data_IF_183836418284
#
_entry.id   IF_183836418284
#
_cell.length_a   1.000
_cell.length_b   1.000
_cell.length_c   1.000
_cell.angle_alpha   90.00
_cell.angle_beta   90.00
_cell.angle_gamma   90.00
#
_symmetry.space_group_name_H-M   'P 1'
#
loop_
_entity.id
_entity.type
_entity.pdbx_description
1 polymer ?
#
# COMPACT_ATOMS: atom_id res chain seq x y z
N UNK A 1 -41.12 -42.83 -2.25
CA UNK A 1 -40.99 -41.84 -3.36
C UNK A 1 -41.62 -40.63 -3.25
N UNK A 2 -41.49 -39.52 -2.72
CA UNK A 2 -42.30 -38.27 -2.16
C UNK A 2 -42.82 -37.77 -3.77
N UNK A 3 -44.00 -37.90 -4.44
CA UNK A 3 -44.54 -37.24 -5.62
C UNK A 3 -44.20 -35.85 -5.45
N UNK A 4 -43.07 -35.20 -6.22
CA UNK A 4 -42.92 -33.79 -5.81
C UNK A 4 -44.21 -32.88 -6.72
N UNK A 5 -44.77 -31.92 -5.97
CA UNK A 5 -46.19 -31.99 -6.41
C UNK A 5 -45.55 -30.19 -7.00
N UNK A 6 -46.07 -30.15 -8.10
CA UNK A 6 -45.77 -29.20 -9.03
C UNK A 6 -45.92 -27.29 -8.32
N UNK A 7 -47.02 -27.65 -7.51
CA UNK A 7 -47.43 -26.42 -6.35
C UNK A 7 -46.20 -26.25 -5.54
N UNK A 8 -45.66 -27.30 -4.94
CA UNK A 8 -44.61 -27.21 -4.59
C UNK A 8 -43.20 -26.49 -4.58
N UNK A 9 -42.97 -27.15 -5.67
CA UNK A 9 -41.60 -26.58 -7.19
C UNK A 9 -42.26 -25.21 -6.87
N UNK A 10 -43.44 -24.57 -7.47
CA UNK A 10 -43.63 -23.08 -7.78
C UNK A 10 -43.42 -22.37 -6.39
N UNK A 11 -43.76 -22.90 -5.02
CA UNK A 11 -44.17 -22.37 -4.05
C UNK A 11 -42.56 -22.24 -3.58
N UNK A 12 -41.65 -23.45 -3.61
CA UNK A 12 -40.09 -22.98 -3.62
C UNK A 12 -39.51 -22.04 -4.30
N UNK A 13 -39.65 -22.17 -5.82
CA UNK A 13 -39.30 -21.05 -7.05
C UNK A 13 -39.47 -19.44 -6.76
N UNK A 14 -41.01 -19.29 -5.99
CA UNK A 14 -41.67 -18.24 -5.68
C UNK A 14 -40.78 -17.20 -4.33
N UNK A 15 -40.66 -18.66 -3.66
CA UNK A 15 -39.58 -17.91 -2.40
C UNK A 15 -38.36 -17.23 -2.32
N UNK A 16 -37.45 -18.28 -3.57
CA UNK A 16 -36.26 -18.08 -3.96
C UNK A 16 -36.10 -16.78 -4.64
N UNK A 17 -37.03 -16.49 -5.70
CA UNK A 17 -37.03 -15.57 -6.57
C UNK A 17 -37.11 -13.97 -5.60
N UNK A 18 -37.64 -14.42 -4.95
CA UNK A 18 -38.30 -12.97 -3.69
C UNK A 18 -36.97 -12.94 -2.59
N UNK A 19 -36.53 -13.99 -2.14
CA UNK A 19 -35.62 -13.78 -1.56
C UNK A 19 -34.09 -13.40 -1.76
N UNK A 20 -33.44 -13.39 -2.98
CA UNK A 20 -32.92 -12.67 -3.97
C UNK A 20 -33.19 -11.89 -4.25
N UNK A 21 -34.58 -11.52 -5.03
CA UNK A 21 -34.98 -10.00 -4.72
C UNK A 21 -34.87 -9.37 -3.91
N UNK A 22 -35.44 -9.50 -2.74
CA UNK A 22 -35.19 -8.57 -1.53
C UNK A 22 -33.81 -8.77 -1.21
N UNK A 23 -32.87 -9.68 -1.26
CA UNK A 23 -31.75 -9.88 -0.72
C UNK A 23 -30.30 -8.64 -1.49
N UNK A 24 -31.24 -8.23 -2.73
CA UNK A 24 -30.13 -7.64 -3.66
C UNK A 24 -30.43 -6.08 -2.49
N UNK A 25 -31.77 -5.91 -2.78
CA UNK A 25 -31.89 -4.31 -1.67
C UNK A 25 -31.70 -4.37 -0.69
N UNK A 26 -31.32 -5.32 0.22
CA UNK A 26 -30.86 -4.75 1.51
C UNK A 26 -28.84 -5.68 0.92
N UNK A 27 -28.56 -6.40 0.00
CA UNK A 27 -27.15 -6.08 -0.19
C UNK A 27 -26.68 -4.76 -0.47
N UNK A 28 -27.34 -4.32 -1.30
CA UNK A 28 -26.87 -2.73 -1.72
C UNK A 28 -26.16 -1.66 -0.75
N UNK A 29 -26.61 -2.52 0.40
CA UNK A 29 -26.75 -1.23 1.70
C UNK A 29 -26.07 -2.23 2.58
N UNK A 30 -24.86 -3.57 2.04
CA UNK A 30 -23.67 -4.09 2.42
C UNK A 30 -22.75 -3.55 2.68
N UNK A 31 -23.40 -2.27 3.96
CA UNK A 31 -21.67 -2.22 4.54
C UNK A 31 -21.19 -2.65 4.67
N UNK A 32 -20.08 -2.91 3.43
CA UNK A 32 -18.20 -3.36 3.54
C UNK A 32 -17.31 -2.73 4.52
N UNK A 33 -17.83 -3.11 5.91
CA UNK A 33 -16.89 -2.75 6.62
C UNK A 33 -15.42 -2.99 6.44
N UNK A 34 -14.71 -1.68 5.82
CA UNK A 34 -13.71 -1.74 4.98
C UNK A 34 -12.92 -1.46 5.86
N UNK A 35 -12.41 -2.54 7.14
CA UNK A 35 -11.55 -2.95 8.12
C UNK A 35 -10.34 -3.48 7.53
N UNK A 36 -10.06 -4.06 6.67
CA UNK A 36 -9.13 -5.32 6.35
C UNK A 36 -8.69 -4.98 4.70
N UNK A 37 -9.65 -3.86 4.11
CA UNK A 37 -8.49 -3.65 3.11
C UNK A 37 -8.35 -1.94 2.72
N UNK A 38 -7.74 -1.55 3.28
CA UNK A 38 -7.12 -0.10 2.39
C UNK A 38 -6.64 -0.85 1.32
N UNK A 39 -7.56 -0.75 0.21
CA UNK A 39 -7.51 -1.05 -0.94
C UNK A 39 -6.42 -0.25 -1.40
N UNK A 40 -5.39 -1.32 -2.06
CA UNK A 40 -4.67 -0.55 -2.95
C UNK A 40 -4.69 0.31 -3.65
N UNK A 41 -5.97 0.86 -4.69
CA UNK A 41 -6.37 1.71 -5.04
C UNK A 41 -6.69 2.75 -4.17
N UNK A 42 -6.85 2.92 -3.29
CA UNK A 42 -7.26 3.70 -2.08
C UNK A 42 -5.59 4.39 -1.77
N UNK A 43 -4.61 3.41 -1.38
CA UNK A 43 -3.64 4.24 -1.07
C UNK A 43 -2.98 5.29 -2.54
N UNK A 44 -2.98 4.37 -3.56
CA UNK A 44 -2.55 5.08 -5.13
C UNK A 44 -3.44 6.16 -5.07
N UNK A 45 -4.72 6.29 -5.26
CA UNK A 45 -5.55 7.68 -5.48
C UNK A 45 -4.75 8.60 -4.49
N UNK A 46 -4.79 8.46 -2.93
CA UNK A 46 -4.20 8.86 -1.81
C UNK A 46 -2.78 9.70 -1.80
N UNK A 47 -2.09 8.89 -3.14
CA UNK A 47 -1.15 9.57 -3.06
C UNK A 47 -0.85 10.72 -3.75
N UNK A 48 0.19 11.22 -3.25
CA UNK A 48 0.68 12.94 -4.04
C UNK A 48 1.12 12.30 -5.13
N UNK A 49 0.56 13.13 -6.41
CA UNK A 49 0.64 13.45 -7.71
C UNK A 49 -0.03 11.88 -8.09
N UNK A 50 -0.82 11.41 -7.50
CA UNK A 50 -1.08 9.85 -8.33
C UNK A 50 -0.31 9.67 -9.29
N UNK A 51 -0.87 10.02 -10.62
CA UNK A 51 -0.34 9.41 -12.06
C UNK A 51 0.93 9.89 -12.01
N UNK A 52 1.60 10.17 -11.58
CA UNK A 52 3.35 10.50 -11.64
C UNK A 52 3.50 9.70 -10.57
N UNK A 53 3.52 9.51 -9.54
CA UNK A 53 3.52 8.41 -8.65
C UNK A 53 3.73 6.88 -9.32
N UNK A 54 2.67 6.82 -9.71
CA UNK A 54 2.18 5.41 -10.08
C UNK A 54 3.19 4.78 -11.93
N UNK A 55 3.48 6.57 -12.59
CA UNK A 55 4.07 6.43 -13.51
C UNK A 55 6.22 6.11 -13.68
N UNK A 56 6.53 7.24 -12.17
CA UNK A 56 7.91 6.89 -11.89
C UNK A 56 7.92 6.22 -10.69
N UNK A 57 7.44 5.58 -9.71
CA UNK A 57 7.79 5.52 -8.47
C UNK A 57 6.79 4.13 -7.98
N UNK A 58 5.98 3.93 -6.57
CA UNK A 58 5.23 3.51 -5.70
C UNK A 58 4.45 4.28 -4.74
N UNK A 59 3.60 4.28 -4.94
CA UNK A 59 2.55 4.77 -3.69
C UNK A 59 3.21 3.87 -2.62
N UNK A 60 2.90 4.73 -1.32
CA UNK A 60 3.48 4.45 -0.13
C UNK A 60 2.42 5.11 1.43
N UNK A 61 2.44 4.44 2.51
CA UNK A 61 2.37 4.71 3.39
C UNK A 61 3.59 5.29 4.29
N UNK A 62 3.65 6.36 4.42
CA UNK A 62 5.06 7.39 5.29
C UNK A 62 4.56 7.08 6.77
N UNK A 63 5.40 6.57 7.33
CA UNK A 63 4.81 6.36 9.05
C UNK A 63 6.09 6.89 9.85
N UNK A 64 5.51 7.98 10.52
CA UNK A 64 6.24 9.30 11.28
C UNK A 64 6.34 8.41 12.72
N UNK A 65 6.89 7.94 13.36
CA UNK A 65 7.11 7.58 15.13
C UNK A 65 8.77 7.74 15.30
N UNK A 66 8.54 7.96 16.87
CA UNK A 66 9.66 7.94 17.34
C UNK A 66 10.14 6.49 18.44
N UNK A 67 11.09 6.36 18.14
CA UNK A 67 11.46 5.91 19.42
C UNK A 67 12.86 6.05 20.13
N UNK A 68 12.21 5.54 21.50
CA UNK A 68 13.33 6.36 22.39
C UNK A 68 13.69 4.80 22.96
N UNK A 69 15.16 5.03 23.49
CA UNK A 69 15.96 3.95 23.98
C UNK A 69 16.88 4.39 24.98
N UNK A 70 16.14 4.39 26.80
CA UNK A 70 16.67 4.53 27.72
C UNK A 70 17.96 3.74 28.02
N UNK A 71 19.09 3.86 28.53
CA UNK A 71 20.24 3.01 28.66
C UNK A 71 20.42 2.87 30.08
N UNK A 72 19.73 3.25 31.14
CA UNK A 72 19.78 3.33 32.59
C UNK A 72 18.57 3.55 33.20
N UNK A 73 17.41 2.49 33.48
CA UNK A 73 17.17 1.48 32.60
C UNK A 73 16.95 1.36 31.61
N UNK A 74 17.23 -0.03 31.03
CA UNK A 74 17.50 -0.02 29.53
C UNK A 74 15.87 -0.32 29.32
N UNK A 75 15.94 0.45 28.30
CA UNK A 75 14.13 0.33 27.26
C UNK A 75 13.54 1.24 26.82
N UNK A 76 12.73 0.34 25.81
CA UNK A 76 12.75 0.71 24.30
C UNK A 76 10.77 1.24 24.74
N UNK A 77 10.73 2.58 23.89
CA UNK A 77 9.00 3.09 24.21
C UNK A 77 8.52 3.64 22.58
N UNK A 78 7.95 3.50 21.65
CA UNK A 78 7.76 3.58 20.52
C UNK A 78 6.10 4.80 20.79
N UNK A 79 6.52 6.16 20.12
CA UNK A 79 4.95 7.12 20.17
C UNK A 79 3.97 6.29 19.32
N UNK A 80 2.67 6.64 19.52
CA UNK A 80 1.12 6.16 18.37
C UNK A 80 1.97 6.91 17.14
N UNK A 81 1.91 5.85 15.99
CA UNK A 81 2.48 6.50 14.81
C UNK A 81 1.55 6.87 13.89
N UNK A 82 1.92 8.37 13.23
CA UNK A 82 1.06 9.03 12.37
C UNK A 82 1.14 8.25 11.12
N UNK A 83 0.19 8.59 10.18
CA UNK A 83 0.58 7.46 9.25
C UNK A 83 -0.21 9.11 7.92
N UNK A 84 0.35 8.96 6.81
CA UNK A 84 0.31 10.28 5.59
C UNK A 84 0.50 9.59 4.29
N UNK A 85 -0.07 9.67 3.03
CA UNK A 85 0.07 9.24 2.06
C UNK A 85 1.68 9.73 1.47
N UNK A 86 2.37 9.04 0.83
CA UNK A 86 3.43 9.68 0.14
C UNK A 86 3.94 8.64 -1.17
N UNK A 87 5.12 9.01 -1.36
CA UNK A 87 5.38 8.58 -2.75
C UNK A 87 7.04 8.31 -3.15
N UNK A 88 7.37 6.52 -3.64
CA UNK A 88 8.27 6.39 -3.61
C UNK A 88 8.82 6.72 -5.22
N UNK A 89 9.94 7.30 -4.99
CA UNK A 89 10.55 7.29 -6.76
C UNK A 89 11.38 6.23 -6.86
N UNK A 90 11.12 5.42 -8.23
CA UNK A 90 12.32 4.47 -8.70
C UNK A 90 13.34 5.16 -8.82
N UNK A 91 14.71 4.86 -8.90
CA UNK A 91 16.07 5.19 -9.14
C UNK A 91 16.67 5.80 -9.98
N UNK A 92 15.35 5.59 -10.83
CA UNK A 92 15.96 5.96 -12.63
C UNK A 92 15.25 7.28 -13.03
N UNK A 93 14.32 7.90 -11.83
CA UNK A 93 13.28 8.73 -11.85
C UNK A 93 13.34 9.81 -11.64
N UNK A 94 14.58 10.26 -10.65
CA UNK A 94 14.48 11.46 -9.35
C UNK A 94 14.81 12.46 -9.93
N UNK A 95 15.18 12.84 -11.56
CA UNK A 95 15.61 13.97 -12.13
C UNK A 95 14.29 15.08 -12.14
N UNK A 96 13.01 14.59 -12.12
CA UNK A 96 11.92 14.85 -11.98
C UNK A 96 11.51 16.28 -10.64
N UNK A 97 12.63 15.78 -9.59
CA UNK A 97 12.81 16.27 -8.28
C UNK A 97 13.75 17.64 -8.81
N UNK A 98 14.33 17.60 -9.56
CA UNK A 98 15.65 18.46 -9.80
C UNK A 98 15.21 18.85 -10.99
N UNK A 99 14.54 18.97 -11.80
CA UNK A 99 13.58 19.56 -13.18
C UNK A 99 12.85 20.56 -12.17
N UNK A 100 12.12 20.25 -11.49
CA UNK A 100 11.16 21.05 -10.08
C UNK A 100 11.85 21.72 -9.35
N UNK A 101 13.01 21.88 -9.23
CA UNK A 101 14.06 22.43 -8.16
C UNK A 101 13.58 22.01 -6.99
N UNK A 102 12.89 21.23 -6.26
CA UNK A 102 12.42 20.33 -5.23
C UNK A 102 13.65 19.83 -4.38
N UNK A 103 15.00 19.64 -5.33
CA UNK A 103 16.02 19.11 -4.75
C UNK A 103 17.44 19.36 -5.51
N UNK A 104 18.49 19.73 -4.89
CA UNK A 104 19.25 20.39 -5.41
C UNK A 104 20.51 19.18 -6.20
N UNK A 105 21.36 19.86 -7.37
CA UNK A 105 22.47 18.33 -7.11
C UNK A 105 23.19 17.76 -6.86
N UNK A 106 23.62 18.54 -5.44
CA UNK A 106 24.20 18.24 -4.80
C UNK A 106 23.73 17.10 -3.48
N UNK A 107 22.75 17.15 -3.35
CA UNK A 107 21.65 16.58 -2.34
C UNK A 107 21.46 15.13 -3.37
N UNK A 108 20.79 15.60 -4.29
CA UNK A 108 20.97 13.92 -5.63
C UNK A 108 22.23 13.44 -5.53
N UNK A 109 23.51 13.66 -5.96
CA UNK A 109 24.61 13.28 -5.74
C UNK A 109 25.03 12.76 -4.21
N UNK A 110 24.70 13.32 -3.04
CA UNK A 110 24.59 12.37 -2.03
C UNK A 110 23.97 11.61 -1.61
N UNK A 111 22.27 11.80 -2.03
CA UNK A 111 21.81 10.53 -2.26
C UNK A 111 21.83 9.30 -2.76
N UNK A 112 22.91 9.42 -4.03
CA UNK A 112 22.88 8.50 -4.92
C UNK A 112 23.80 7.82 -4.72
N UNK A 113 24.84 7.94 -4.35
CA UNK A 113 26.05 7.94 -3.95
C UNK A 113 26.15 6.59 -2.62
N UNK A 114 24.49 6.45 -2.31
CA UNK A 114 24.43 5.24 -1.50
C UNK A 114 23.39 4.45 -1.57
N UNK A 115 23.32 3.99 -3.23
CA UNK A 115 22.37 3.68 -3.70
C UNK A 115 20.80 3.63 -2.95
N UNK A 116 20.37 5.24 -2.72
CA UNK A 116 19.37 5.36 -2.00
C UNK A 116 18.09 6.00 -3.11
N UNK A 117 17.05 5.76 -2.71
CA UNK A 117 16.01 6.49 -3.75
C UNK A 117 15.11 8.09 -3.08
N UNK A 118 14.31 8.93 -3.84
CA UNK A 118 13.58 9.58 -2.86
C UNK A 118 12.39 9.52 -2.38
N UNK A 119 12.03 9.62 -1.42
CA UNK A 119 10.61 9.60 -1.02
C UNK A 119 10.07 10.76 -0.84
N UNK A 120 8.48 11.28 -1.20
CA UNK A 120 7.89 12.66 -0.71
C UNK A 120 6.74 12.35 -0.27
N UNK A 121 6.48 13.12 0.49
CA UNK A 121 4.81 13.27 1.07
C UNK A 121 4.23 14.96 0.74
N UNK A 122 2.87 15.02 0.61
CA UNK A 122 2.16 16.01 -0.15
C UNK A 122 2.45 16.69 -1.44
N UNK A 123 1.76 17.68 -2.55
CA UNK A 123 1.81 18.12 -3.80
C UNK A 123 3.10 18.71 -3.93
N UNK A 124 3.78 18.03 -4.96
CA UNK A 124 5.15 18.58 -5.74
C UNK A 124 4.81 20.35 -5.98
N UNK A 125 3.79 20.30 -6.22
CA UNK A 125 3.78 22.19 -6.99
C UNK A 125 3.46 22.76 -5.62
N UNK A 126 3.69 22.57 -4.21
CA UNK A 126 3.19 22.87 -3.49
C UNK A 126 4.52 23.20 -2.36
N UNK A 127 4.78 22.59 -1.25
CA UNK A 127 6.08 22.56 -0.45
C UNK A 127 5.91 20.93 0.15
N UNK A 128 6.57 20.06 -0.83
CA UNK A 128 6.70 18.78 -0.28
C UNK A 128 7.35 18.41 0.69
N UNK A 129 7.83 17.31 1.65
CA UNK A 129 8.43 17.28 2.35
C UNK A 129 9.08 15.78 1.46
N UNK A 130 10.48 15.79 0.86
CA UNK A 130 10.89 15.31 0.47
C UNK A 130 12.63 14.61 1.51
N UNK A 131 12.33 13.22 1.48
CA UNK A 131 13.26 12.39 2.01
C UNK A 131 14.07 11.39 0.99
N UNK A 132 15.62 11.53 1.19
CA UNK A 132 16.29 10.54 1.00
C UNK A 132 16.35 9.05 1.73
N UNK A 133 15.37 8.51 0.55
CA UNK A 133 15.63 6.92 1.66
C UNK A 133 16.25 5.73 0.99
N UNK A 134 16.39 5.00 2.27
CA UNK A 134 17.33 3.59 1.67
C UNK A 134 16.55 2.35 1.59
N UNK A 135 16.81 1.78 0.63
CA UNK A 135 15.71 0.81 -0.02
C UNK A 135 16.33 -0.35 0.69
N UNK A 136 16.19 -1.46 1.70
CA UNK A 136 17.08 -2.33 2.34
C UNK A 136 16.41 -3.59 1.07
N UNK A 137 17.83 -3.50 0.14
CA UNK A 137 17.76 -4.92 -0.78
C UNK A 137 17.77 -6.26 -0.10
N UNK A 138 16.90 -6.83 0.72
CA UNK A 138 16.55 -8.38 0.79
C UNK A 138 17.31 -8.55 1.54
N UNK A 139 18.21 -7.99 2.61
CA UNK A 139 19.12 -8.78 3.47
C UNK A 139 18.39 -9.10 4.81
N UNK A 140 16.95 -9.26 5.14
CA UNK A 140 16.36 -9.68 5.91
C UNK A 140 14.83 -10.08 5.65
N UNK A 141 14.49 -10.08 4.78
CA UNK A 141 13.45 -10.81 4.49
C UNK A 141 13.68 -12.36 5.27
N UNK A 142 13.07 -12.35 6.54
CA UNK A 142 13.26 -13.67 6.95
C UNK A 142 11.86 -14.75 6.15
N UNK A 143 11.18 -14.49 5.69
CA UNK A 143 9.78 -14.58 5.03
C UNK A 143 9.98 -15.79 3.95
N UNK A 144 10.51 -15.12 3.58
CA UNK A 144 10.66 -15.83 1.84
C UNK A 144 11.24 -17.36 1.81
N UNK A 145 11.23 -17.64 2.66
CA UNK A 145 11.43 -19.11 2.79
C UNK A 145 10.71 -20.38 3.43
N UNK A 146 9.36 -20.53 3.11
CA UNK A 146 8.80 -21.33 4.55
C UNK A 146 9.19 -22.96 4.33
N UNK A 147 10.06 -23.40 5.10
CA UNK A 147 10.39 -25.06 5.09
C UNK A 147 9.87 -25.59 4.02
N UNK A 148 9.95 -26.05 2.79
CA UNK A 148 9.43 -26.63 1.98
C UNK A 148 8.77 -26.28 0.41
N UNK A 149 9.68 -25.03 0.12
CA UNK A 149 9.64 -24.74 -1.20
C UNK A 149 10.85 -25.50 -2.12
N UNK A 150 10.70 -26.31 -2.78
CA UNK A 150 11.59 -26.28 -3.75
C UNK A 150 11.47 -25.30 -4.83
N UNK A 151 12.64 -24.83 -5.11
CA UNK A 151 13.13 -23.77 -5.92
C UNK A 151 12.90 -22.19 -5.66
N UNK A 152 14.23 -21.75 -5.73
CA UNK A 152 14.69 -20.60 -5.92
C UNK A 152 13.53 -19.53 -6.97
N UNK A 153 12.66 -18.81 -6.68
CA UNK A 153 11.73 -18.28 -7.90
C UNK A 153 12.73 -17.18 -8.42
N UNK A 154 12.81 -16.67 -9.65
CA UNK A 154 13.67 -15.86 -9.70
C UNK A 154 12.92 -14.57 -9.70
N UNK A 155 14.33 -14.05 -8.91
CA UNK A 155 13.81 -12.20 -8.59
C UNK A 155 13.43 -11.38 -9.51
N UNK A 156 11.99 -10.72 -9.78
CA UNK A 156 11.39 -10.16 -9.97
C UNK A 156 12.15 -8.70 -10.03
N UNK A 157 12.76 -8.55 -10.55
CA UNK A 157 13.60 -7.09 -11.06
C UNK A 157 13.33 -5.74 -10.04
N UNK A 158 14.12 -5.84 -9.43
CA UNK A 158 14.38 -4.21 -9.09
C UNK A 158 13.78 -3.16 -9.23
N UNK A 159 12.88 -2.83 -7.83
CA UNK A 159 12.44 -1.57 -7.92
C UNK A 159 13.65 -0.82 -6.78
#
# INVERSE_FOLDING_TARGET
>A
MAKLNYAMIALIGGIFVLGVGLGLVFSSTANFSPENVASREVIDRSAPNAELCVQFGASAIVTDLRVYVTLNPFNVFVTQPVMQPGCVLRRNNWSILEQQKLVDGQQVQSCKNRMNTFGYTGPLEGKPKIDCIFQNEAGGNLFVNPAGAVGPRPDTDKF
#
